data_IF_296327559621
#
_entry.id   IF_296327559621
#
_cell.length_a   1.000
_cell.length_b   1.000
_cell.length_c   1.000
_cell.angle_alpha   90.00
_cell.angle_beta   90.00
_cell.angle_gamma   90.00
#
_symmetry.space_group_name_H-M   'P 1'
#
loop_
_entity.id
_entity.type
_entity.pdbx_description
1 polymer ?
#
# COMPACT_ATOMS: atom_id res chain seq x y z
N UNK A 1 25.95 0.90 -2.19
CA UNK A 1 25.13 1.63 -1.58
C UNK A 1 24.18 1.24 -0.50
N UNK A 2 23.93 1.96 0.97
CA UNK A 2 23.79 1.10 1.58
C UNK A 2 22.13 1.54 2.02
N UNK A 3 21.35 0.29 1.23
CA UNK A 3 20.00 0.45 1.39
C UNK A 3 19.29 0.81 2.78
N UNK A 4 19.65 0.89 4.26
CA UNK A 4 19.35 1.65 5.06
C UNK A 4 19.16 3.29 4.86
N UNK A 5 20.49 3.92 4.02
CA UNK A 5 19.75 5.19 3.36
C UNK A 5 19.39 5.49 2.52
N UNK A 6 18.38 4.90 2.04
CA UNK A 6 17.58 4.79 0.64
C UNK A 6 16.32 4.81 2.29
N UNK A 7 16.14 3.69 2.75
CA UNK A 7 15.10 3.74 3.87
C UNK A 7 14.65 4.78 4.89
N UNK A 8 15.72 5.27 5.08
CA UNK A 8 15.74 7.10 5.95
C UNK A 8 15.63 8.14 5.38
N UNK A 9 15.89 8.06 4.15
CA UNK A 9 15.51 9.20 2.94
C UNK A 9 14.13 9.38 2.33
N UNK A 10 14.03 7.53 2.26
CA UNK A 10 12.34 7.79 1.97
C UNK A 10 11.48 8.04 3.12
N UNK A 11 11.40 7.59 4.28
CA UNK A 11 10.99 7.86 5.65
C UNK A 11 10.98 9.46 6.44
N UNK A 12 12.22 9.97 5.77
CA UNK A 12 12.32 11.36 6.13
C UNK A 12 11.28 12.22 5.16
N UNK A 13 11.19 11.79 4.01
CA UNK A 13 10.66 12.42 3.08
C UNK A 13 9.11 12.37 3.16
N UNK A 14 8.68 11.39 3.57
CA UNK A 14 6.99 10.81 3.96
C UNK A 14 7.04 11.98 5.16
N UNK A 15 7.27 11.67 6.36
CA UNK A 15 7.65 12.29 7.79
C UNK A 15 7.41 13.80 7.11
N UNK A 16 7.97 15.01 6.61
CA UNK A 16 8.32 16.15 6.41
C UNK A 16 7.23 16.26 5.15
N UNK A 17 6.21 15.63 4.35
CA UNK A 17 5.30 16.01 3.65
C UNK A 17 4.34 15.72 4.73
N UNK A 18 4.02 14.45 5.54
CA UNK A 18 2.84 14.54 6.46
C UNK A 18 2.96 15.58 7.53
N UNK A 19 4.14 16.17 8.27
CA UNK A 19 3.85 16.92 9.39
C UNK A 19 3.80 18.62 8.33
N UNK A 20 4.06 18.96 7.17
CA UNK A 20 3.89 20.41 6.34
C UNK A 20 2.11 20.27 6.49
N UNK A 21 1.81 19.16 6.09
CA UNK A 21 0.18 19.38 5.82
C UNK A 21 -0.97 18.83 6.70
N UNK A 22 -0.64 18.86 8.04
CA UNK A 22 -1.34 18.31 9.16
C UNK A 22 -1.37 19.69 10.13
N UNK A 23 -1.41 20.91 9.07
CA UNK A 23 -1.53 22.31 10.16
C UNK A 23 -2.78 22.75 10.02
N UNK A 24 -3.60 22.11 9.31
CA UNK A 24 -5.24 22.76 8.96
C UNK A 24 -5.88 22.22 10.46
N UNK A 25 -7.26 23.00 10.83
CA UNK A 25 -8.22 23.18 12.37
C UNK A 25 -9.46 22.57 11.91
N UNK A 26 -9.49 22.38 10.66
CA UNK A 26 -10.84 21.84 10.14
C UNK A 26 -10.86 20.22 10.45
N UNK A 27 -12.07 19.81 10.84
CA UNK A 27 -11.94 18.27 10.73
C UNK A 27 -12.53 17.97 9.55
N UNK A 28 -13.14 18.21 8.67
CA UNK A 28 -13.38 17.84 7.25
C UNK A 28 -12.45 18.10 6.01
N UNK A 29 -12.08 19.47 6.47
CA UNK A 29 -10.66 19.75 5.60
C UNK A 29 -9.70 18.32 6.22
N UNK A 30 -9.36 18.24 7.30
CA UNK A 30 -8.02 17.11 7.61
C UNK A 30 -8.88 16.09 7.23
N UNK A 31 -9.97 15.34 7.32
CA UNK A 31 -10.68 14.04 6.24
C UNK A 31 -10.26 14.07 4.86
N UNK A 32 -10.48 15.08 4.53
CA UNK A 32 -9.97 15.09 2.89
C UNK A 32 -8.41 15.47 2.56
N UNK A 33 -8.09 16.16 3.22
CA UNK A 33 -6.12 16.19 3.38
C UNK A 33 -5.56 14.82 4.15
N UNK A 34 -6.16 14.26 4.67
CA UNK A 34 -5.41 13.00 5.16
C UNK A 34 -5.78 12.01 3.96
N UNK A 35 -6.52 11.95 3.40
CA UNK A 35 -6.74 10.83 2.14
C UNK A 35 -6.00 11.01 0.99
N UNK A 36 -5.66 12.58 0.80
CA UNK A 36 -4.49 13.23 -0.15
C UNK A 36 -3.20 13.08 0.33
N UNK A 37 -2.94 13.01 1.63
CA UNK A 37 -1.80 12.62 2.27
C UNK A 37 -1.62 11.02 1.97
N UNK A 38 -2.70 10.36 2.61
CA UNK A 38 -2.55 8.66 2.11
C UNK A 38 -2.15 8.60 0.42
N UNK A 39 -2.60 8.73 -0.13
CA UNK A 39 -2.66 9.23 -1.72
C UNK A 39 -1.11 9.78 -2.51
N UNK A 40 -0.74 10.52 -2.09
CA UNK A 40 0.56 11.61 -2.01
C UNK A 40 1.71 10.38 -1.55
N UNK A 41 2.01 9.98 -0.30
CA UNK A 41 2.71 9.55 0.10
C UNK A 41 2.76 8.23 -0.60
N UNK A 42 1.67 7.35 -0.57
CA UNK A 42 1.94 5.80 -1.71
C UNK A 42 2.19 6.15 -2.78
N UNK A 43 2.02 7.43 -3.42
CA UNK A 43 2.57 7.52 -4.82
C UNK A 43 3.84 7.72 -5.03
N UNK A 44 4.66 8.82 -4.61
CA UNK A 44 5.81 8.88 -4.12
C UNK A 44 6.75 7.97 -3.77
N UNK A 45 6.35 6.94 -2.56
CA UNK A 45 6.89 5.83 -2.59
C UNK A 45 6.50 4.64 -4.05
N UNK A 46 5.34 4.46 -4.23
CA UNK A 46 5.53 3.40 -5.71
C UNK A 46 6.10 4.11 -6.72
N UNK A 47 6.63 5.59 -6.67
CA UNK A 47 7.40 6.26 -7.98
C UNK A 47 8.96 5.74 -7.58
N UNK A 48 9.26 5.64 -6.06
CA UNK A 48 10.95 5.55 -6.23
C UNK A 48 10.98 4.34 -6.02
N UNK A 49 10.39 3.34 -5.18
CA UNK A 49 10.29 1.85 -5.16
C UNK A 49 10.29 0.86 -6.73
N UNK A 50 9.28 1.89 -7.66
CA UNK A 50 9.16 1.46 -9.35
C UNK A 50 10.60 1.69 -9.60
N UNK A 51 11.05 3.09 -9.40
CA UNK A 51 12.20 3.13 -9.94
C UNK A 51 13.78 2.61 -9.54
N UNK A 52 13.56 2.22 -8.32
CA UNK A 52 14.48 0.70 -8.08
C UNK A 52 14.42 -0.22 -8.41
N UNK A 53 13.26 -0.80 -8.43
CA UNK A 53 13.09 -2.21 -9.00
C UNK A 53 12.78 -2.48 -10.67
N UNK A 54 12.84 -1.27 -11.20
CA UNK A 54 12.75 -1.46 -12.27
C UNK A 54 14.89 -0.88 -12.65
N UNK A 55 15.27 -0.28 -11.89
CA UNK A 55 16.35 0.00 -11.97
C UNK A 55 17.38 -1.30 -11.63
N UNK A 56 17.07 -2.12 -10.98
CA UNK A 56 17.69 -3.26 -10.41
C UNK A 56 17.59 -4.79 -11.75
N UNK A 57 16.45 -4.32 -12.35
CA UNK A 57 15.82 -5.56 -13.51
C UNK A 57 16.87 -4.89 -14.92
N UNK A 58 16.71 -3.41 -15.03
CA UNK A 58 17.36 -3.55 -15.89
C UNK A 58 19.03 -3.74 -15.92
N UNK A 59 19.48 -3.74 -15.15
CA UNK A 59 21.18 -4.15 -14.26
C UNK A 59 21.00 -5.76 -14.12
N UNK A 60 20.35 -6.64 -14.19
CA UNK A 60 20.13 -8.00 -14.19
C UNK A 60 18.72 -7.97 -14.10
N UNK A 61 18.07 -8.79 -15.01
CA UNK A 61 18.78 -9.67 -16.18
C UNK A 61 19.11 -8.83 -17.44
N UNK A 62 18.60 -7.50 -17.72
CA UNK A 62 19.12 -6.25 -18.31
C UNK A 62 18.60 -6.32 -19.60
N UNK A 63 18.87 -5.13 -20.50
CA UNK A 63 17.83 -5.31 -21.89
C UNK A 63 16.58 -5.24 -21.99
N UNK A 64 16.09 -5.91 -23.38
CA UNK A 64 14.51 -6.49 -23.56
C UNK A 64 13.64 -7.05 -22.27
N UNK A 65 14.65 -8.09 -21.87
CA UNK A 65 14.15 -8.59 -20.80
C UNK A 65 13.44 -8.20 -19.47
N UNK A 66 14.79 -7.16 -18.47
CA UNK A 66 14.80 -6.53 -18.01
C UNK A 66 13.54 -5.37 -18.04
N UNK A 67 13.25 -5.01 -19.01
CA UNK A 67 12.22 -3.83 -19.66
C UNK A 67 10.72 -4.64 -19.27
N UNK A 68 10.63 -6.24 -20.46
CA UNK A 68 9.45 -6.96 -20.14
C UNK A 68 8.97 -6.95 -18.61
N UNK A 69 9.86 -7.61 -18.04
CA UNK A 69 9.76 -7.77 -16.50
C UNK A 69 9.31 -6.63 -15.77
N UNK A 70 9.68 -5.22 -15.77
CA UNK A 70 8.93 -4.15 -15.31
C UNK A 70 7.90 -3.93 -15.36
N UNK A 71 7.76 -4.03 -17.06
CA UNK A 71 6.41 -3.52 -17.69
C UNK A 71 5.19 -4.63 -17.09
N UNK A 72 5.68 -5.84 -17.01
CA UNK A 72 4.28 -7.13 -16.60
C UNK A 72 3.80 -6.66 -15.39
N UNK A 73 4.48 -6.03 -14.57
CA UNK A 73 3.84 -5.18 -13.45
C UNK A 73 3.71 -3.99 -13.07
N UNK A 74 4.57 -2.92 -13.93
CA UNK A 74 3.56 -1.69 -13.63
C UNK A 74 2.60 -1.13 -15.01
N UNK A 75 2.34 -2.25 -16.20
CA UNK A 75 1.15 -1.49 -16.93
C UNK A 75 -0.04 -1.77 -16.28
N UNK A 76 -0.15 -3.49 -15.71
CA UNK A 76 -1.20 -3.82 -15.23
C UNK A 76 -1.55 -3.09 -13.93
N UNK A 77 -0.40 -2.81 -12.51
CA UNK A 77 -0.48 -1.63 -11.83
C UNK A 77 -1.30 -0.41 -12.63
N UNK A 78 -0.44 0.10 -12.81
CA UNK A 78 -1.06 1.55 -13.64
C UNK A 78 -2.29 1.58 -14.55
N UNK A 79 -2.80 0.45 -15.09
CA UNK A 79 -4.68 0.13 -15.59
C UNK A 79 -5.28 -0.39 -14.21
N UNK A 80 -4.79 -0.76 -13.38
CA UNK A 80 -5.65 -0.75 -12.28
C UNK A 80 -5.41 0.34 -11.51
N UNK A 81 -4.93 1.44 -11.14
CA UNK A 81 -5.01 2.78 -10.59
C UNK A 81 -6.08 3.40 -11.59
N UNK A 82 -5.43 3.54 -12.94
CA UNK A 82 -6.94 4.47 -13.86
C UNK A 82 -8.14 3.43 -13.64
N UNK A 83 -8.40 2.36 -13.44
CA UNK A 83 -9.56 1.48 -13.46
C UNK A 83 -10.05 2.45 -12.07
N UNK A 84 -9.63 2.35 -10.89
CA UNK A 84 -10.09 2.55 -9.78
C UNK A 84 -10.25 4.06 -9.39
N UNK A 85 -9.73 5.05 -10.29
CA UNK A 85 -9.77 6.44 -10.38
C UNK A 85 -11.39 6.87 -11.66
N UNK A 86 -11.66 5.74 -12.57
CA UNK A 86 -12.31 6.19 -13.71
C UNK A 86 -14.09 5.03 -12.99
N UNK A 87 -14.12 4.04 -12.82
CA UNK A 87 -14.87 3.04 -11.89
C UNK A 87 -14.33 2.25 -10.90
N UNK A 88 -14.72 3.19 -9.96
CA UNK A 88 -14.21 2.81 -8.09
C UNK A 88 -15.49 1.68 -7.52
N UNK A 89 -16.91 1.82 -8.64
CA UNK A 89 -17.53 0.91 -8.04
C UNK A 89 -17.13 -0.74 -8.33
N UNK A 90 -16.69 -0.99 -9.89
CA UNK A 90 -16.52 -1.90 -10.78
C UNK A 90 -15.11 -2.73 -10.14
N UNK A 91 -14.27 -1.77 -9.91
CA UNK A 91 -12.73 -1.52 -9.62
C UNK A 91 -12.50 -2.55 -8.07
N UNK A 92 -13.34 -1.84 -6.99
CA UNK A 92 -13.34 -2.21 -5.46
C UNK A 92 -13.53 -3.68 -5.51
N UNK A 93 -14.54 -4.41 -6.24
CA UNK A 93 -14.50 -6.22 -5.98
C UNK A 93 -13.36 -7.12 -6.59
N UNK A 94 -13.05 -5.95 -7.61
CA UNK A 94 -11.38 -7.08 -8.40
C UNK A 94 -10.14 -6.82 -7.34
N UNK A 95 -10.07 -5.35 -7.09
CA UNK A 95 -9.09 -5.16 -6.28
C UNK A 95 -8.99 -6.25 -5.23
N UNK A 96 -10.53 -6.41 -4.38
CA UNK A 96 -10.73 -7.07 -2.96
C UNK A 96 -10.40 -8.69 -3.32
N UNK A 97 -10.82 -9.07 -4.89
CA UNK A 97 -10.52 -10.27 -5.39
C UNK A 97 -9.36 -10.67 -5.36
N UNK A 98 -8.25 -9.72 -6.53
CA UNK A 98 -6.66 -9.78 -6.41
C UNK A 98 -6.07 -10.00 -5.05
N UNK A 99 -6.20 -8.53 -4.27
CA UNK A 99 -5.75 -8.93 -2.97
C UNK A 99 -5.91 -10.11 -2.01
N UNK A 100 -6.93 -10.79 -1.85
CA UNK A 100 -7.61 -11.77 -1.19
C UNK A 100 -6.67 -13.05 -1.74
N UNK A 101 -6.67 -13.37 -3.44
CA UNK A 101 -6.27 -14.47 -3.67
C UNK A 101 -4.24 -14.43 -3.20
N UNK A 102 -3.92 -12.98 -3.48
CA UNK A 102 -2.42 -12.91 -3.13
C UNK A 102 -2.39 -13.33 -1.71
N UNK A 103 -2.92 -12.72 -0.90
CA UNK A 103 -3.35 -12.72 0.57
C UNK A 103 -2.91 -14.60 0.96
N UNK A 104 -4.11 -15.13 0.29
CA UNK A 104 -4.06 -16.30 0.58
C UNK A 104 -3.02 -17.25 -0.07
N UNK A 105 -2.45 -17.06 -0.95
CA UNK A 105 -1.25 -17.28 -1.93
C UNK A 105 -0.78 -17.98 -1.05
N UNK A 106 0.17 -16.04 -0.12
CA UNK A 106 0.97 -16.20 0.61
C UNK A 106 1.01 -16.91 2.28
N UNK A 107 -0.27 -17.10 2.41
CA UNK A 107 -0.87 -17.98 3.74
C UNK A 107 -0.17 -19.10 3.24
N UNK A 108 -0.40 -19.72 2.24
CA UNK A 108 -0.37 -21.12 1.58
C UNK A 108 1.21 -21.34 1.62
N UNK A 109 2.08 -20.66 0.89
CA UNK A 109 3.47 -20.57 0.98
C UNK A 109 3.95 -20.75 2.37
N UNK A 110 3.32 -19.74 3.42
CA UNK A 110 3.82 -19.21 5.14
C UNK A 110 4.21 -21.06 5.67
N UNK A 111 2.55 -22.12 5.02
CA UNK A 111 3.18 -23.42 5.29
C UNK A 111 4.22 -24.60 5.51
N UNK A 112 4.60 -24.11 4.32
CA UNK A 112 6.27 -24.49 3.82
C UNK A 112 6.95 -23.39 3.46
N UNK A 113 7.88 -23.40 4.65
CA UNK A 113 9.07 -22.69 4.67
C UNK A 113 10.03 -22.54 4.05
N UNK A 114 10.06 -24.32 3.59
CA UNK A 114 11.32 -24.44 2.91
C UNK A 114 10.62 -24.01 0.70
N UNK A 115 9.59 -24.28 0.77
CA UNK A 115 9.10 -23.70 -0.94
C UNK A 115 9.33 -22.26 -0.15
N UNK A 116 8.64 -21.58 0.55
CA UNK A 116 8.26 -20.16 0.77
C UNK A 116 10.50 -19.64 0.20
N UNK A 117 11.25 -20.27 1.09
CA UNK A 117 12.63 -19.61 0.74
C UNK A 117 12.68 -20.19 -0.48
N UNK A 118 12.77 -21.58 -0.90
CA UNK A 118 13.34 -21.91 -2.63
C UNK A 118 12.46 -20.50 -3.63
N UNK A 119 10.58 -21.03 -3.60
CA UNK A 119 10.47 -19.66 -4.22
C UNK A 119 10.67 -17.93 -3.99
N UNK A 120 11.08 -17.78 -3.19
CA UNK A 120 11.76 -16.51 -3.09
C UNK A 120 13.77 -16.48 -3.61
N UNK A 121 14.20 -16.98 -3.73
CA UNK A 121 15.56 -17.35 -4.30
C UNK A 121 15.31 -17.53 -5.91
N UNK A 122 14.66 -18.20 -6.09
CA UNK A 122 14.32 -18.36 -7.58
C UNK A 122 13.82 -17.34 -8.79
N UNK A 123 12.70 -16.91 -7.60
CA UNK A 123 11.86 -15.36 -8.51
C UNK A 123 12.49 -13.94 -8.07
N UNK A 124 13.46 -13.99 -7.11
CA UNK A 124 13.75 -12.77 -6.48
C UNK A 124 12.57 -12.01 -5.70
N UNK A 125 12.06 -11.28 -5.54
CA UNK A 125 11.53 -10.37 -4.47
C UNK A 125 9.93 -10.22 -5.05
N UNK A 126 9.45 -10.98 -5.92
CA UNK A 126 8.12 -10.93 -6.07
C UNK A 126 6.95 -10.46 -5.79
N UNK A 127 6.84 -11.41 -3.87
CA UNK A 127 6.14 -10.98 -2.99
C UNK A 127 6.19 -9.31 -2.81
N UNK A 128 7.31 -8.53 -2.63
CA UNK A 128 7.35 -7.33 -2.77
C UNK A 128 6.39 -6.15 -3.51
N UNK A 129 7.14 -6.76 -4.78
CA UNK A 129 6.59 -6.46 -6.01
C UNK A 129 5.21 -5.97 -6.16
N UNK A 130 4.27 -7.22 -5.91
CA UNK A 130 2.89 -7.71 -5.92
C UNK A 130 2.42 -6.57 -4.58
N UNK A 131 2.75 -6.58 -3.10
CA UNK A 131 2.34 -5.47 -2.37
C UNK A 131 2.23 -4.18 -2.96
N UNK A 132 3.65 -4.17 -3.97
CA UNK A 132 3.52 -2.36 -3.98
C UNK A 132 2.51 -2.01 -5.56
N UNK A 133 2.28 -3.16 -6.52
CA UNK A 133 1.54 -3.24 -7.54
C UNK A 133 0.17 -3.47 -6.50
N UNK A 134 -0.22 -3.89 -6.38
CA UNK A 134 -1.65 -3.63 -5.22
C UNK A 134 -2.02 -2.80 -4.25
N UNK A 135 -0.85 -2.22 -3.78
CA UNK A 135 -1.61 -0.93 -3.12
C UNK A 135 -1.15 0.25 -3.40
N UNK A 136 -0.86 0.37 -4.46
CA UNK A 136 -0.81 1.50 -5.25
C UNK A 136 -2.40 1.96 -6.15
N UNK A 137 -3.02 1.07 -6.72
CA UNK A 137 -4.28 1.36 -6.85
C UNK A 137 -5.49 1.24 -5.84
N UNK A 138 -5.16 0.11 -4.78
CA UNK A 138 -5.95 0.54 -3.72
C UNK A 138 -5.85 1.91 -3.23
N UNK A 139 -4.65 2.77 -2.76
CA UNK A 139 -4.37 4.06 -2.47
C UNK A 139 -5.50 4.94 -3.32
N UNK A 140 -5.13 4.77 -4.66
CA UNK A 140 -6.21 5.44 -5.69
C UNK A 140 -7.41 5.32 -5.46
N UNK A 141 -8.19 3.88 -4.79
CA UNK A 141 -9.43 3.55 -5.00
C UNK A 141 -10.06 4.54 -3.13
N UNK A 142 -8.98 5.05 -2.21
CA UNK A 142 -8.99 5.45 -1.06
C UNK A 142 -9.26 6.94 -1.06
N UNK A 143 -8.83 7.65 -2.58
CA UNK A 143 -9.53 8.86 -2.55
C UNK A 143 -11.03 8.73 -2.54
N UNK A 144 -11.97 7.88 -3.25
CA UNK A 144 -13.26 7.77 -3.07
C UNK A 144 -14.25 6.76 -2.31
N UNK A 145 -13.18 5.79 -2.09
CA UNK A 145 -13.69 5.07 -0.93
C UNK A 145 -12.64 4.30 0.24
N UNK A 146 -12.32 5.54 1.15
CA UNK A 146 -11.54 5.31 2.31
C UNK A 146 -11.47 4.04 3.03
N UNK A 147 -12.99 4.03 3.02
CA UNK A 147 -12.92 2.57 4.33
C UNK A 147 -12.24 1.54 3.95
N UNK A 148 -12.75 1.12 2.48
CA UNK A 148 -12.27 -0.61 1.67
C UNK A 148 -10.85 -0.17 2.14
N UNK A 149 -10.42 0.94 1.10
CA UNK A 149 -8.63 0.87 0.33
C UNK A 149 -8.25 0.97 1.89
N UNK A 150 -8.75 1.42 3.57
CA UNK A 150 -7.90 1.46 4.07
C UNK A 150 -7.54 0.11 5.01
N UNK A 151 -8.47 -0.46 4.94
CA UNK A 151 -8.76 -2.30 5.47
C UNK A 151 -7.90 -2.98 3.97
N UNK A 152 -7.70 -3.13 2.92
CA UNK A 152 -6.74 -3.64 2.23
C UNK A 152 -5.29 -2.82 2.11
N UNK A 153 -5.38 -1.87 2.28
CA UNK A 153 -3.62 -1.18 2.73
C UNK A 153 -3.06 -1.72 4.00
N UNK A 154 -3.76 -1.57 5.45
CA UNK A 154 -3.54 -2.74 6.47
C UNK A 154 -3.42 -4.06 6.10
N UNK A 155 -4.22 -4.89 5.31
CA UNK A 155 -3.96 -6.21 5.35
C UNK A 155 -2.63 -6.62 4.00
N UNK A 156 -2.15 -5.40 2.97
CA UNK A 156 -1.26 -6.16 1.94
C UNK A 156 0.01 -5.16 3.40
N UNK A 157 -0.40 -4.29 3.56
CA UNK A 157 0.86 -4.15 4.34
C UNK A 157 1.50 -5.29 5.72
N UNK A 158 0.40 -5.55 6.52
CA UNK A 158 0.52 -6.11 7.64
C UNK A 158 1.41 -7.57 7.17
N UNK A 159 0.69 -8.21 5.65
CA UNK A 159 1.45 -9.78 5.00
C UNK A 159 2.63 -10.30 5.16
N UNK A 160 3.73 -8.73 4.60
CA UNK A 160 5.23 -9.47 4.80
C UNK A 160 5.85 -9.09 5.99
N UNK A 161 5.23 -8.66 7.20
CA UNK A 161 5.65 -8.33 8.25
C UNK A 161 5.06 -9.49 9.04
N UNK A 162 3.99 -10.22 8.67
CA UNK A 162 3.90 -11.65 9.67
C UNK A 162 4.94 -12.83 8.64
N UNK A 163 4.83 -12.68 7.55
CA UNK A 163 5.42 -13.83 6.67
C UNK A 163 6.94 -13.35 6.77
N UNK A 164 7.84 -12.13 7.82
CA UNK A 164 9.29 -11.96 7.83
C UNK A 164 9.53 -12.70 9.66
N UNK A 165 7.48 -12.79 10.13
CA UNK A 165 7.99 -13.23 11.37
C UNK A 165 8.20 -15.20 11.48
N UNK A 166 7.25 -15.10 10.61
CA UNK A 166 7.61 -16.93 10.41
C UNK A 166 8.27 -17.58 10.43
N UNK A 167 8.95 -16.80 8.76
CA UNK A 167 9.80 -17.53 8.10
C UNK A 167 11.47 -17.66 8.92
N UNK A 168 11.84 -16.54 9.44
CA UNK A 168 12.68 -16.35 10.20
C UNK A 168 13.95 -15.98 9.44
N UNK A 169 13.66 -15.36 8.05
CA UNK A 169 14.76 -14.84 6.91
C UNK A 169 14.81 -13.76 6.95
N UNK A 170 16.13 -13.76 7.00
CA UNK A 170 16.97 -12.66 6.01
C UNK A 170 16.04 -12.04 4.68
N UNK A 171 16.43 -11.47 4.19
CA UNK A 171 16.87 -9.69 4.29
C UNK A 171 15.52 -9.11 4.80
N UNK A 172 15.58 -8.52 6.07
CA UNK A 172 14.60 -8.19 6.69
C UNK A 172 13.75 -6.80 6.50
N UNK A 173 14.97 -6.03 5.56
CA UNK A 173 14.52 -4.56 5.41
C UNK A 173 13.71 -4.47 4.21
N UNK A 174 13.50 -5.04 3.11
CA UNK A 174 13.15 -5.03 1.95
C UNK A 174 11.66 -5.23 1.96
N UNK A 175 11.10 -6.59 2.88
CA UNK A 175 9.94 -6.79 3.12
C UNK A 175 9.25 -5.20 4.44
N UNK A 176 10.42 -5.10 5.43
CA UNK A 176 9.61 -4.28 6.34
C UNK A 176 9.66 -3.12 5.25
N UNK A 177 10.55 -2.31 4.80
CA UNK A 177 10.61 -1.27 3.70
C UNK A 177 8.96 -0.92 3.01
N UNK A 178 8.70 -1.93 2.54
CA UNK A 178 7.39 -2.57 1.53
C UNK A 178 6.39 -2.50 2.52
N UNK A 179 6.26 -2.33 3.50
CA UNK A 179 4.81 -2.63 4.51
C UNK A 179 4.30 -1.42 5.39
N UNK A 180 5.71 -0.81 5.61
CA UNK A 180 5.21 0.29 6.33
C UNK A 180 4.50 1.49 5.69
N UNK A 181 4.99 1.99 4.59
CA UNK A 181 4.16 2.85 3.39
C UNK A 181 2.77 2.16 3.68
N UNK A 182 2.39 1.28 2.91
CA UNK A 182 0.96 0.83 2.64
C UNK A 182 0.77 0.80 3.88
N UNK A 183 0.89 0.36 5.47
CA UNK A 183 0.53 0.66 6.85
C UNK A 183 -0.11 1.92 6.80
N UNK A 184 0.84 2.96 6.76
CA UNK A 184 0.62 4.42 7.41
C UNK A 184 -0.47 5.13 6.10
N UNK A 185 -0.46 4.61 4.91
CA UNK A 185 -1.58 5.23 4.17
C UNK A 185 -2.85 4.33 4.52
N UNK A 186 -3.03 2.74 4.66
CA UNK A 186 -4.05 2.42 5.34
C UNK A 186 -4.66 2.81 6.18
N UNK A 187 -3.66 3.18 7.22
CA UNK A 187 -4.24 3.65 8.73
C UNK A 187 -5.16 4.84 8.75
N UNK A 188 -4.63 5.64 7.92
CA UNK A 188 -4.61 7.11 7.24
C UNK A 188 -6.03 7.21 6.77
N UNK A 189 -6.23 6.50 6.07
CA UNK A 189 -7.82 6.12 5.45
C UNK A 189 -8.70 5.70 6.20
N UNK A 190 -8.41 4.83 7.33
CA UNK A 190 -9.31 4.13 8.31
C UNK A 190 -9.63 5.07 9.14
N UNK A 191 -8.54 6.05 9.36
CA UNK A 191 -8.72 7.56 10.79
C UNK A 191 -9.65 8.25 9.93
N UNK A 192 -9.48 8.72 8.45
CA UNK A 192 -10.36 9.47 7.57
C UNK A 192 -11.65 9.04 7.59
N UNK A 193 -12.06 8.04 7.44
CA UNK A 193 -13.30 7.25 7.21
C UNK A 193 -14.35 7.18 8.49
N UNK A 194 -13.35 7.25 10.13
CA UNK A 194 -13.87 7.21 11.16
C UNK A 194 -14.62 9.05 11.59
N UNK A 195 -13.46 9.81 10.82
CA UNK A 195 -13.79 11.13 10.99
C UNK A 195 -15.09 11.20 10.17
N UNK A 196 -15.21 11.10 8.56
CA UNK A 196 -16.55 11.46 7.84
C UNK A 196 -17.57 10.97 8.80
N UNK A 197 -17.36 9.30 9.34
CA UNK A 197 -18.55 8.83 10.23
C UNK A 197 -19.16 9.29 11.45
N UNK A 198 -18.59 9.89 12.01
CA UNK A 198 -18.52 10.23 13.11
C UNK A 198 -19.20 11.41 13.53
N UNK A 199 -19.32 12.34 12.42
CA UNK A 199 -20.14 13.73 12.09
C UNK A 199 -21.25 13.88 12.21
N UNK A 200 -22.20 12.28 12.23
CA UNK A 200 -23.76 12.27 11.73
C UNK A 200 -23.81 11.76 13.76
N UNK A 201 -22.98 12.36 14.67
CA UNK A 201 -24.01 12.61 15.98
C UNK A 201 -25.39 13.21 16.05
N UNK A 202 -26.37 13.25 16.10
CA UNK A 202 -27.53 13.86 16.62
C UNK A 202 -27.99 13.91 18.08
N UNK A 203 -26.84 14.64 18.46
CA UNK A 203 -26.76 15.23 19.77
C UNK A 203 -28.20 16.58 19.79
N UNK A 204 -29.28 15.88 19.96
CA UNK A 204 -30.13 16.83 20.88
C UNK A 204 -31.91 16.41 20.32
N UNK A 205 -32.51 14.97 20.71
CA UNK A 205 -33.77 14.76 21.71
C UNK A 205 -34.25 14.34 22.61
N UNK A 206 -33.40 15.07 23.55
CA UNK A 206 -34.08 14.72 25.52
C UNK A 206 -34.57 16.30 25.40
N UNK A 207 -35.61 16.49 24.73
CA UNK A 207 -36.36 17.87 25.77
C UNK A 207 -37.61 18.15 25.17
N UNK A 208 -38.70 17.98 26.10
CA UNK A 208 -40.42 17.97 25.48
C UNK A 208 -40.55 16.95 24.78
N UNK A 209 -41.53 16.50 25.29
CA UNK A 209 -42.83 16.03 26.13
C UNK A 209 -43.81 15.07 26.47
N UNK A 210 -43.83 15.55 28.28
CA UNK A 210 -44.44 14.64 28.93
C UNK A 210 -45.45 16.00 29.54
#
# INVERSE_FOLDING_TARGET
>A
MNIPVILAVSAILVVAVVVFLTREKDPRHRAAALQRTGASVMGVFTVLAGIFIAGYALQDPGGTNGLLITLAWVLPMLILAAAAWFWPAATAPLLLALSSAFIAACIWLAFDPAALRSFISDNGPVIAVSVIALSFPAAVLGLKRAALAGWLLVALGALPLLITVIGRSGPVASLAAASVVPLIAGISYLVSARMAGGSTTPGHQRAAAA
#
